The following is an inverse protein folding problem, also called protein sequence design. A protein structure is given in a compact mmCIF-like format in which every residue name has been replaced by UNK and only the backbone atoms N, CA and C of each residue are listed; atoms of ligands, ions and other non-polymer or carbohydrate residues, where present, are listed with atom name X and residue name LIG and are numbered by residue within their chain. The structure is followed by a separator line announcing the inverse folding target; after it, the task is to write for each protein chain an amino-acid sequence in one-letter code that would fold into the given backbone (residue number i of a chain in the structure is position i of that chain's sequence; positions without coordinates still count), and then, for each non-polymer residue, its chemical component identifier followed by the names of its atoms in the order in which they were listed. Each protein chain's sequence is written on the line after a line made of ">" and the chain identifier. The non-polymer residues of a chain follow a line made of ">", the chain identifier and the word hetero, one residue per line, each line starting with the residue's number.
data_IF_559442640749
#
_entry.id   IF_559442640749
#
_cell.length_a   1.000
_cell.length_b   1.000
_cell.length_c   1.000
_cell.angle_alpha   90.00
_cell.angle_beta   90.00
_cell.angle_gamma   90.00
#
_symmetry.space_group_name_H-M   'P 1'
#
loop_
_entity.id
_entity.type
_entity.pdbx_description
1 polymer ?
#
# COMPACT_ATOMS: atom_id res chain seq x y z
N UNK A 1 -21.74 40.01 -2.49
CA UNK A 1 -21.19 39.55 -1.57
C UNK A 1 -19.57 39.18 -2.33
N UNK A 2 -18.32 40.23 -1.68
CA UNK A 2 -17.05 39.95 -2.18
C UNK A 2 -16.54 38.00 -2.07
N UNK A 3 -15.88 37.52 -2.87
CA UNK A 3 -15.69 36.43 -3.35
C UNK A 3 -14.35 36.08 -1.81
N UNK A 4 -14.65 35.22 -0.81
CA UNK A 4 -13.37 34.59 -0.11
C UNK A 4 -12.31 33.59 -0.98
N UNK A 5 -10.64 34.35 -0.78
CA UNK A 5 -9.84 34.04 -1.24
C UNK A 5 -9.04 33.26 -0.25
N UNK A 6 -8.87 31.86 -0.63
CA UNK A 6 -8.17 31.22 0.49
C UNK A 6 -6.67 31.30 0.24
N UNK A 7 -5.65 32.44 1.37
CA UNK A 7 -4.34 32.45 1.13
C UNK A 7 -3.39 31.05 1.61
N UNK A 8 -2.97 30.47 0.72
CA UNK A 8 -2.32 29.34 0.82
C UNK A 8 -0.70 29.88 1.09
N UNK A 9 0.03 29.97 2.44
CA UNK A 9 1.68 30.20 2.31
C UNK A 9 1.77 28.78 1.84
N UNK A 10 2.73 28.95 0.96
CA UNK A 10 3.52 27.26 0.79
C UNK A 10 4.67 28.02 1.63
N UNK A 11 4.89 26.67 2.45
CA UNK A 11 6.35 26.85 3.06
C UNK A 11 6.79 25.33 2.41
N UNK A 12 7.98 25.47 1.75
CA UNK A 12 8.72 24.33 1.24
C UNK A 12 9.85 24.37 1.65
N UNK A 13 9.81 23.64 2.72
CA UNK A 13 11.19 22.92 3.34
C UNK A 13 11.43 21.58 2.98
N UNK A 14 12.07 21.29 1.55
CA UNK A 14 12.14 20.11 0.68
C UNK A 14 13.76 20.42 1.76
N UNK A 15 13.55 19.24 2.98
CA UNK A 15 14.66 18.84 3.47
C UNK A 15 15.38 17.83 2.31
N UNK A 16 16.44 17.65 2.11
CA UNK A 16 17.30 16.81 1.30
C UNK A 16 17.92 15.61 1.94
N UNK A 17 16.91 15.05 2.67
CA UNK A 17 17.44 13.34 3.36
C UNK A 17 18.51 13.27 2.25
N UNK A 18 19.63 13.00 2.48
CA UNK A 18 20.87 12.13 2.12
C UNK A 18 20.96 10.82 2.52
N UNK A 19 20.03 9.84 2.05
CA UNK A 19 20.13 8.42 2.79
C UNK A 19 21.45 7.76 2.04
N UNK A 20 22.45 8.34 3.06
CA UNK A 20 23.90 7.44 3.24
C UNK A 20 23.41 5.73 3.74
N UNK A 21 22.91 5.03 2.59
CA UNK A 21 22.86 3.59 3.08
C UNK A 21 23.96 3.13 3.54
N UNK A 22 24.17 2.95 5.20
CA UNK A 22 25.32 2.14 5.81
C UNK A 22 25.25 1.16 5.30
N UNK A 23 26.10 0.35 4.95
CA UNK A 23 26.24 -1.41 4.76
C UNK A 23 25.95 -1.88 5.91
N UNK A 24 24.68 -2.90 6.16
CA UNK A 24 24.45 -3.21 7.36
C UNK A 24 25.59 -4.21 7.26
N UNK A 25 26.80 -3.82 8.27
CA UNK A 25 27.34 -5.51 8.66
C UNK A 25 26.22 -5.87 9.11
N UNK A 26 26.51 -7.29 8.67
CA UNK A 26 26.11 -8.65 9.12
C UNK A 26 27.04 -8.68 10.34
N UNK A 27 26.48 -8.99 12.16
CA UNK A 27 27.36 -9.39 12.63
C UNK A 27 27.00 -11.00 12.44
N UNK A 28 28.82 -11.14 12.37
CA UNK A 28 29.03 -12.27 12.18
C UNK A 28 29.47 -13.36 13.41
N UNK A 29 27.87 -13.61 13.98
CA UNK A 29 27.93 -14.51 14.90
C UNK A 29 28.41 -15.44 14.79
N UNK A 30 30.03 -15.75 15.06
CA UNK A 30 30.55 -16.68 15.42
C UNK A 30 29.83 -17.52 16.43
N UNK A 31 29.58 -18.87 16.32
CA UNK A 31 28.66 -19.93 17.78
C UNK A 31 29.88 -20.08 18.43
N UNK A 32 30.24 -19.37 19.28
CA UNK A 32 31.03 -19.39 20.43
C UNK A 32 30.88 -21.11 20.96
N UNK A 33 31.82 -21.55 21.00
CA UNK A 33 31.16 -23.29 21.31
C UNK A 33 31.00 -23.89 22.83
N UNK A 34 30.03 -23.45 23.54
CA UNK A 34 29.51 -23.65 24.84
C UNK A 34 29.54 -24.90 25.21
N UNK A 35 31.50 -24.72 25.84
CA UNK A 35 31.85 -25.53 26.63
C UNK A 35 30.31 -26.43 27.93
N UNK A 36 30.12 -27.89 27.24
CA UNK A 36 29.44 -28.24 28.57
C UNK A 36 29.95 -28.16 29.75
N UNK A 37 29.50 -27.46 30.54
CA UNK A 37 29.77 -27.43 32.04
C UNK A 37 29.52 -28.29 32.69
N UNK A 38 29.97 -29.51 32.99
CA UNK A 38 30.42 -31.07 33.97
C UNK A 38 30.10 -30.48 35.08
N UNK A 39 29.30 -30.27 35.84
CA UNK A 39 29.25 -30.12 37.35
C UNK A 39 28.21 -30.78 38.45
N UNK A 40 28.88 -31.97 37.95
CA UNK A 40 28.20 -32.93 38.97
C UNK A 40 28.23 -32.73 40.46
N UNK A 41 27.39 -32.07 40.80
CA UNK A 41 26.68 -31.99 41.90
C UNK A 41 25.81 -32.65 42.28
N UNK A 42 26.26 -33.72 43.13
CA UNK A 42 24.70 -34.63 43.58
C UNK A 42 24.42 -34.46 44.42
N UNK A 43 23.54 -33.19 45.07
CA UNK A 43 23.13 -32.35 46.27
C UNK A 43 21.66 -33.16 46.34
N UNK A 44 21.20 -34.07 47.05
CA UNK A 44 20.10 -34.93 47.72
C UNK A 44 19.12 -34.02 47.23
N UNK A 45 18.73 -34.22 45.74
CA UNK A 45 17.14 -34.00 45.33
C UNK A 45 15.99 -34.18 46.14
N UNK A 46 15.80 -33.58 46.89
CA UNK A 46 13.84 -34.07 47.83
C UNK A 46 13.35 -33.51 46.37
N UNK A 47 12.34 -34.09 46.34
CA UNK A 47 11.01 -34.44 45.11
C UNK A 47 10.57 -33.07 45.25
N UNK A 48 10.85 -32.78 46.25
CA UNK A 48 10.12 -30.88 47.09
C UNK A 48 10.57 -29.81 46.22
N UNK A 49 12.08 -29.86 46.10
CA UNK A 49 12.73 -28.73 45.17
C UNK A 49 13.03 -28.79 43.73
N UNK A 50 12.49 -30.04 43.28
CA UNK A 50 12.20 -29.92 41.68
C UNK A 50 10.86 -29.23 41.08
N UNK A 51 9.88 -30.11 42.04
CA UNK A 51 8.19 -29.85 42.19
C UNK A 51 7.91 -28.04 41.96
N UNK A 52 8.66 -27.29 43.39
CA UNK A 52 9.04 -25.86 43.59
C UNK A 52 9.79 -24.99 42.02
N UNK A 53 10.70 -25.63 41.39
CA UNK A 53 11.35 -25.16 40.60
C UNK A 53 10.25 -25.24 39.58
N UNK A 54 9.85 -26.07 38.90
CA UNK A 54 8.48 -26.42 38.04
C UNK A 54 7.83 -25.38 38.11
N UNK A 55 7.28 -25.62 39.53
CA UNK A 55 5.72 -24.09 39.75
C UNK A 55 6.64 -22.84 39.24
N UNK A 56 7.45 -23.03 39.99
CA UNK A 56 8.22 -21.15 39.84
C UNK A 56 8.47 -21.18 37.93
N UNK A 57 9.09 -21.71 37.00
CA UNK A 57 8.88 -21.28 35.95
C UNK A 57 7.56 -21.54 34.74
N UNK A 58 6.82 -22.12 35.60
CA UNK A 58 5.65 -21.81 34.88
C UNK A 58 4.74 -20.71 35.12
N UNK A 59 5.00 -19.90 36.48
CA UNK A 59 4.68 -18.91 36.72
C UNK A 59 5.63 -18.05 36.28
N UNK A 60 6.40 -17.95 35.65
CA UNK A 60 7.37 -16.66 34.62
C UNK A 60 6.90 -16.66 33.39
N UNK A 61 6.68 -18.20 32.63
CA UNK A 61 6.23 -18.23 31.66
C UNK A 61 4.68 -17.67 31.37
N UNK A 62 3.65 -18.28 32.38
CA UNK A 62 2.20 -17.49 32.02
C UNK A 62 2.41 -15.66 32.07
N UNK A 63 3.14 -15.37 32.97
CA UNK A 63 3.53 -13.81 32.86
C UNK A 63 4.21 -13.37 32.32
N UNK A 64 5.08 -13.86 31.49
CA UNK A 64 5.36 -13.68 30.03
C UNK A 64 4.48 -13.18 29.03
N UNK A 65 3.66 -14.13 28.80
CA UNK A 65 2.53 -14.16 27.57
C UNK A 65 1.61 -13.18 27.77
N UNK A 66 0.96 -12.63 29.02
CA UNK A 66 0.34 -11.61 29.08
C UNK A 66 0.37 -10.12 28.97
N UNK A 67 2.13 -10.06 29.20
CA UNK A 67 2.33 -8.75 28.64
C UNK A 67 2.37 -8.44 27.18
N UNK A 68 2.71 -9.73 26.84
CA UNK A 68 2.71 -9.86 25.32
C UNK A 68 1.74 -9.09 24.37
N UNK A 69 0.70 -9.59 24.98
CA UNK A 69 -1.24 -9.68 24.43
C UNK A 69 -1.31 -8.02 24.44
N UNK A 70 -1.01 -7.35 25.63
CA UNK A 70 -1.72 -5.60 25.83
C UNK A 70 -0.69 -4.90 24.92
N UNK A 71 0.79 -5.18 24.30
CA UNK A 71 1.44 -4.34 23.70
C UNK A 71 0.95 -4.51 22.36
N UNK A 72 0.41 -5.72 22.06
CA UNK A 72 -0.03 -6.16 20.61
C UNK A 72 -1.46 -5.43 20.30
N UNK A 73 -2.53 -5.81 20.86
CA UNK A 73 -3.71 -4.99 20.58
C UNK A 73 -3.70 -3.88 20.40
N UNK A 74 -2.94 -3.04 21.84
CA UNK A 74 -2.68 -1.43 21.62
C UNK A 74 -1.82 -1.32 19.92
N UNK A 75 -1.22 -1.61 19.48
CA UNK A 75 -0.55 -1.36 18.27
C UNK A 75 -1.71 -1.68 17.07
N UNK A 76 -2.34 -3.09 17.14
CA UNK A 76 -3.23 -2.97 16.07
C UNK A 76 -4.21 -2.29 16.06
N UNK A 77 -4.92 -1.55 17.29
CA UNK A 77 -5.36 -0.42 16.98
C UNK A 77 -5.85 0.91 16.52
N UNK A 78 -3.98 1.21 16.85
CA UNK A 78 -3.45 2.41 16.43
C UNK A 78 -3.53 2.32 14.90
N UNK A 79 -2.83 1.27 14.03
CA UNK A 79 -2.99 0.61 12.91
C UNK A 79 -4.31 0.26 12.22
N UNK A 80 -5.76 0.30 12.95
CA UNK A 80 -6.49 0.14 12.41
C UNK A 80 -6.81 1.61 11.96
N UNK A 81 -6.94 2.76 13.33
CA UNK A 81 -7.58 3.91 13.13
C UNK A 81 -7.17 4.68 11.94
N UNK A 82 -5.52 4.69 11.70
CA UNK A 82 -4.85 5.38 10.72
C UNK A 82 -5.34 4.57 9.12
N UNK A 83 -5.42 3.11 9.03
CA UNK A 83 -6.05 2.73 7.93
C UNK A 83 -7.58 3.22 7.52
N UNK A 84 -8.21 3.48 8.51
CA UNK A 84 -9.82 4.01 8.83
C UNK A 84 -9.39 5.27 8.68
N UNK A 85 -8.65 6.47 8.68
CA UNK A 85 -8.22 7.45 7.76
C UNK A 85 -8.21 7.98 6.53
N UNK A 86 -7.53 6.59 6.25
CA UNK A 86 -6.71 6.77 4.78
C UNK A 86 -8.12 6.58 4.15
N UNK A 87 -9.11 5.13 4.11
CA UNK A 87 -10.52 4.91 3.70
C UNK A 87 -11.34 6.60 3.61
N UNK A 88 -11.46 6.95 5.10
CA UNK A 88 -12.18 8.09 4.75
C UNK A 88 -11.52 9.44 3.78
N UNK A 89 -10.49 9.37 3.91
CA UNK A 89 -9.85 10.23 2.66
C UNK A 89 -9.97 10.13 1.12
N UNK A 90 -9.96 8.58 0.96
CA UNK A 90 -9.92 7.87 -0.30
C UNK A 90 -11.45 8.36 -1.33
N UNK A 91 -12.55 8.19 0.06
CA UNK A 91 -13.78 8.00 -0.19
C UNK A 91 -14.72 9.77 -0.32
N UNK A 92 -13.63 10.44 0.10
CA UNK A 92 -13.64 12.33 0.03
C UNK A 92 -13.47 12.20 -1.08
N UNK A 93 -12.25 12.16 -1.87
CA UNK A 93 -11.27 11.95 -2.87
C UNK A 93 -11.98 11.27 -3.93
N UNK A 94 -12.83 10.41 -4.02
CA UNK A 94 -13.92 9.80 -5.08
C UNK A 94 -15.32 10.62 -5.25
N UNK A 95 -15.44 11.20 -3.79
CA UNK A 95 -16.62 12.34 -4.15
C UNK A 95 -16.38 13.49 -4.74
N UNK A 96 -14.80 13.68 -4.86
CA UNK A 96 -14.87 15.19 -5.78
C UNK A 96 -14.17 14.59 -7.60
N UNK A 97 -14.80 13.17 -7.50
CA UNK A 97 -14.00 12.85 -8.79
C UNK A 97 -12.34 13.06 -8.53
N UNK A 98 -11.79 12.85 -7.80
CA UNK A 98 -10.16 12.68 -8.04
C UNK A 98 -9.67 11.46 -8.20
N UNK A 99 -10.22 10.70 -8.87
CA UNK A 99 -10.17 9.53 -8.76
C UNK A 99 -8.82 8.73 -8.59
N UNK A 100 -7.99 9.39 -9.35
CA UNK A 100 -6.61 9.33 -9.81
C UNK A 100 -5.82 9.07 -8.35
N UNK A 101 -6.02 10.13 -7.62
CA UNK A 101 -5.72 10.44 -6.01
C UNK A 101 -6.27 9.43 -5.42
N UNK A 102 -7.31 9.06 -5.57
CA UNK A 102 -7.95 7.96 -4.61
C UNK A 102 -7.47 6.64 -4.53
N UNK A 103 -7.05 5.78 -6.10
CA UNK A 103 -6.52 5.03 -6.69
C UNK A 103 -4.75 4.89 -5.69
N UNK A 104 -4.42 5.90 -6.03
CA UNK A 104 -2.70 6.00 -5.32
C UNK A 104 -3.04 5.91 -3.70
N UNK A 105 -4.03 6.96 -3.20
CA UNK A 105 -4.07 6.56 -1.27
C UNK A 105 -4.45 5.18 -0.95
N UNK A 106 -5.24 4.22 -1.90
CA UNK A 106 -5.82 3.32 -1.23
C UNK A 106 -4.70 1.96 -1.66
N UNK A 107 -3.68 2.35 -2.49
CA UNK A 107 -2.28 1.50 -2.74
C UNK A 107 -1.63 1.14 -1.45
N UNK A 108 -1.64 2.38 -0.75
CA UNK A 108 -0.89 2.38 0.50
C UNK A 108 -1.28 1.78 1.75
N UNK A 109 -2.44 0.90 1.72
CA UNK A 109 -3.07 0.14 2.88
C UNK A 109 -2.58 -1.70 2.47
N UNK A 110 -1.98 -1.81 3.94
CA UNK A 110 -1.34 -2.95 3.32
C UNK A 110 -2.15 -4.16 3.74
N UNK A 111 -1.91 -5.40 2.76
CA UNK A 111 -2.44 -6.24 3.18
C UNK A 111 -2.75 -7.13 4.19
N UNK A 112 -2.03 -6.99 5.42
CA UNK A 112 -2.31 -7.03 6.70
C UNK A 112 -3.74 -6.45 7.75
N UNK A 113 -3.73 -5.15 7.16
CA UNK A 113 -4.63 -4.33 7.56
C UNK A 113 -5.93 -5.03 7.43
N UNK A 114 -7.16 -5.23 8.85
CA UNK A 114 -8.39 -5.65 8.46
C UNK A 114 -9.14 -4.85 7.71
N UNK A 115 -9.37 -3.36 7.04
CA UNK A 115 -9.43 -2.56 5.74
C UNK A 115 -9.37 -3.21 4.66
N UNK A 116 -8.33 -3.62 4.33
CA UNK A 116 -7.92 -4.40 3.02
C UNK A 116 -8.38 -4.48 2.04
N UNK A 117 -9.79 -5.61 2.63
CA UNK A 117 -10.99 -6.17 1.67
C UNK A 117 -11.79 -4.40 0.91
N UNK A 118 -11.99 -4.09 2.08
CA UNK A 118 -13.13 -2.86 1.38
C UNK A 118 -12.34 -2.07 0.80
N UNK A 119 -10.82 -1.53 1.25
CA UNK A 119 -9.68 -0.67 0.16
C UNK A 119 -9.58 -1.08 -1.31
N UNK A 120 -9.79 -2.61 -1.37
CA UNK A 120 -9.53 -3.04 -2.60
C UNK A 120 -10.53 -2.88 -3.37
N UNK A 121 -11.71 -2.94 -3.02
CA UNK A 121 -13.25 -2.53 -3.94
C UNK A 121 -13.22 -1.21 -4.02
N UNK A 122 -13.32 -0.16 -3.22
CA UNK A 122 -12.95 1.13 -2.97
C UNK A 122 -12.16 1.71 -4.52
N UNK A 123 -10.87 1.12 -4.19
CA UNK A 123 -10.05 1.40 -5.46
C UNK A 123 -10.39 0.93 -6.51
N UNK A 124 -10.81 -0.41 -6.74
CA UNK A 124 -11.34 -1.16 -7.86
C UNK A 124 -12.20 0.03 -9.05
N UNK A 125 -13.44 0.54 -7.62
CA UNK A 125 -14.22 1.24 -8.14
C UNK A 125 -13.67 2.55 -8.78
N UNK A 126 -12.85 3.36 -7.90
CA UNK A 126 -11.92 4.03 -8.73
C UNK A 126 -11.29 4.19 -9.85
N UNK A 127 -10.68 2.87 -10.15
CA UNK A 127 -9.78 2.82 -11.15
C UNK A 127 -10.74 2.44 -12.47
N UNK A 128 -11.99 2.02 -12.23
CA UNK A 128 -13.05 1.75 -13.31
C UNK A 128 -13.52 3.24 -13.81
N UNK A 129 -13.63 3.99 -12.09
CA UNK A 129 -14.17 5.48 -12.95
C UNK A 129 -12.92 6.35 -13.49
N UNK A 130 -11.68 6.60 -13.32
CA UNK A 130 -10.65 6.72 -13.70
C UNK A 130 -10.66 6.44 -15.27
N UNK A 131 -10.90 5.16 -15.03
CA UNK A 131 -10.54 4.14 -16.78
C UNK A 131 -11.72 5.12 -18.02
N UNK A 132 -13.06 4.78 -17.62
CA UNK A 132 -13.72 5.27 -17.75
C UNK A 132 -13.76 6.81 -18.26
N UNK A 133 -13.34 7.93 -16.99
CA UNK A 133 -12.78 9.35 -17.65
C UNK A 133 -11.92 9.27 -18.94
N UNK A 134 -10.69 8.55 -19.08
CA UNK A 134 -9.70 8.39 -19.72
C UNK A 134 -10.11 8.68 -20.97
N UNK A 135 -11.09 6.79 -21.33
CA UNK A 135 -11.69 6.56 -22.36
C UNK A 135 -12.64 7.39 -23.14
N UNK A 136 -13.61 8.18 -22.44
CA UNK A 136 -14.14 9.46 -22.96
C UNK A 136 -13.71 10.27 -23.24
N UNK A 137 -12.13 10.79 -22.39
CA UNK A 137 -11.00 11.89 -23.60
C UNK A 137 -10.55 11.62 -24.48
N UNK A 138 -10.03 10.10 -24.40
CA UNK A 138 -9.68 9.36 -25.83
C UNK A 138 -10.22 10.07 -26.90
N UNK A 139 -12.28 9.26 -26.54
CA UNK A 139 -13.17 9.62 -27.79
C UNK A 139 -13.16 11.07 -28.25
N UNK A 140 -12.76 12.07 -27.09
CA UNK A 140 -13.52 13.32 -27.96
C UNK A 140 -12.07 13.89 -28.18
N UNK A 141 -10.99 13.21 -27.73
CA UNK A 141 -9.40 13.78 -28.34
C UNK A 141 -9.60 13.09 -30.05
N UNK A 142 -9.77 12.08 -30.21
CA UNK A 142 -10.31 11.51 -31.71
C UNK A 142 -11.51 11.89 -32.53
N UNK A 143 -11.75 12.53 -32.14
CA UNK A 143 -13.44 13.53 -32.66
C UNK A 143 -12.47 14.84 -33.19
N UNK A 144 -11.63 15.46 -32.33
CA UNK A 144 -11.04 16.52 -32.93
C UNK A 144 -10.06 16.24 -33.19
N UNK A 145 -9.81 14.66 -34.41
CA UNK A 145 -8.72 14.62 -35.05
C UNK A 145 -7.23 14.75 -34.27
N UNK A 146 -7.22 14.35 -33.02
CA UNK A 146 -5.86 13.94 -32.41
C UNK A 146 -5.55 12.81 -32.30
N UNK A 147 -5.58 11.93 -32.95
CA UNK A 147 -5.30 10.62 -32.84
C UNK A 147 -4.09 9.81 -32.16
N UNK A 148 -3.05 10.48 -32.00
CA UNK A 148 -1.84 10.24 -31.37
C UNK A 148 -1.96 10.33 -30.05
N UNK A 149 -2.63 11.58 -29.39
CA UNK A 149 -3.19 11.87 -28.02
C UNK A 149 -4.75 10.73 -27.26
N UNK A 150 -5.16 10.55 -28.35
CA UNK A 150 -6.30 9.34 -28.16
C UNK A 150 -5.61 7.93 -28.06
N UNK A 151 -4.95 7.84 -28.61
CA UNK A 151 -4.60 6.39 -28.61
C UNK A 151 -3.04 6.37 -27.28
N UNK A 152 -2.89 7.42 -26.95
CA UNK A 152 -2.02 7.68 -25.70
C UNK A 152 -2.56 7.53 -24.44
N UNK A 153 -3.96 7.99 -24.50
CA UNK A 153 -4.78 8.18 -23.19
C UNK A 153 -5.49 6.49 -23.48
N UNK A 154 -5.95 5.99 -24.28
CA UNK A 154 -6.67 4.69 -24.22
C UNK A 154 -5.67 3.56 -23.62
N UNK A 155 -4.53 4.06 -23.90
CA UNK A 155 -3.30 3.21 -23.61
C UNK A 155 -3.59 3.18 -21.92
N UNK A 156 -3.53 4.31 -21.49
CA UNK A 156 -3.49 4.15 -19.64
C UNK A 156 -4.55 3.47 -18.92
N UNK A 157 -5.88 2.84 -19.93
CA UNK A 157 -7.02 2.04 -19.70
C UNK A 157 -6.17 0.78 -18.67
N UNK A 158 -6.68 0.07 -17.83
CA UNK A 158 -6.28 -0.96 -17.20
C UNK A 158 -6.99 -1.82 -16.66
N UNK A 159 -8.37 -1.26 -16.37
CA UNK A 159 -9.47 -2.10 -15.90
C UNK A 159 -9.90 -3.34 -16.67
N UNK A 160 -10.26 -4.32 -16.16
CA UNK A 160 -10.57 -5.50 -17.19
C UNK A 160 -11.79 -5.07 -18.47
N UNK A 161 -12.82 -4.03 -17.60
CA UNK A 161 -13.78 -3.64 -18.03
C UNK A 161 -13.60 -3.03 -19.18
N UNK A 162 -12.60 -2.36 -19.51
CA UNK A 162 -12.53 -1.21 -20.52
C UNK A 162 -11.09 -1.68 -21.53
N UNK A 163 -10.67 -2.96 -21.35
CA UNK A 163 -9.18 -3.25 -21.92
C UNK A 163 -9.82 -3.38 -23.10
N UNK A 164 -10.70 -4.29 -23.64
CA UNK A 164 -11.00 -4.87 -24.83
C UNK A 164 -11.38 -3.87 -26.17
N UNK A 165 -12.79 -2.69 -24.66
CA UNK A 165 -12.74 -1.84 -26.10
C UNK A 165 -12.06 -0.55 -26.07
N UNK A 166 -10.75 -0.17 -25.39
CA UNK A 166 -9.47 0.59 -25.49
C UNK A 166 -8.94 -0.24 -26.73
N UNK A 167 -8.74 -1.51 -26.67
CA UNK A 167 -7.91 -2.13 -27.96
C UNK A 167 -8.48 -2.25 -29.09
N UNK A 168 -9.49 -2.19 -28.94
CA UNK A 168 -10.26 -2.08 -31.00
C UNK A 168 -10.31 -0.47 -30.85
N UNK A 169 -10.49 0.65 -29.88
CA UNK A 169 -10.43 2.13 -30.18
C UNK A 169 -8.92 1.88 -30.62
N UNK A 170 -7.73 1.70 -30.23
CA UNK A 170 -6.45 2.27 -30.60
C UNK A 170 -6.36 1.63 -31.79
N UNK A 171 -7.09 0.75 -32.12
CA UNK A 171 -6.75 -0.16 -33.75
C UNK A 171 -7.66 0.39 -34.78
N UNK A 172 -8.92 1.30 -34.11
CA UNK A 172 -9.26 1.77 -35.24
C UNK A 172 -8.46 3.06 -35.73
N UNK A 173 -8.37 3.91 -34.08
CA UNK A 173 -7.41 5.16 -34.86
C UNK A 173 -6.69 4.90 -35.19
N UNK A 174 -5.40 4.36 -35.67
CA UNK A 174 -4.58 3.75 -35.97
C UNK A 174 -4.51 3.54 -37.63
N UNK A 175 -5.83 2.78 -37.66
CA UNK A 175 -6.11 2.49 -39.09
C UNK A 175 -6.68 4.05 -39.95
N UNK A 176 -7.26 4.59 -39.27
CA UNK A 176 -7.57 5.99 -39.68
C UNK A 176 -6.37 6.77 -40.08
N UNK A 177 -5.68 6.79 -38.65
CA UNK A 177 -4.18 7.70 -39.21
C UNK A 177 -3.19 6.92 -40.91
N UNK A 178 -3.45 5.74 -40.77
CA UNK A 178 -2.95 5.32 -41.99
C UNK A 178 -3.73 5.25 -43.42
N UNK A 179 -4.90 5.53 -43.19
CA UNK A 179 -6.12 5.66 -44.83
C UNK A 179 -5.37 7.20 -45.29
N UNK A 180 -5.41 8.24 -43.58
CA UNK A 180 -5.07 9.52 -44.23
C UNK A 180 -3.57 9.94 -44.40
N UNK A 181 -2.37 9.19 -44.76
CA UNK A 181 -1.70 9.31 -44.57
C UNK A 181 -1.29 9.02 -46.27
N UNK A 182 -2.05 7.79 -46.63
CA UNK A 182 -2.04 7.21 -48.31
C UNK A 182 -2.57 7.95 -49.08
N UNK A 183 -3.82 9.08 -48.40
CA UNK A 183 -4.43 10.42 -49.41
C UNK A 183 -3.55 11.47 -49.82
N UNK A 184 -2.25 11.31 -48.71
CA UNK A 184 -1.18 12.61 -49.38
C UNK A 184 -0.78 12.52 -50.20
N UNK A 185 -0.10 11.03 -50.29
CA UNK A 185 0.40 10.89 -52.01
C UNK A 185 -0.29 10.93 -53.11
#
# INVERSE_FOLDING_TARGET
>A
MPPFQPRFTQSSQQETVKHTLRPIDEPQMHPKPIAPLVSGGALGRSPLKVFLAVMLTMIFLALTASISVKSYVAMRSHMQQEHQQILLLAEQLRDQEDFQSCVEVLSNISFISPVYQQSQILRNTCLTSLDEALFNKAQTSAAEGRFKEAIQLAKKISSSQYIDSAQTFIHDCSTRICRLQSNII
#
